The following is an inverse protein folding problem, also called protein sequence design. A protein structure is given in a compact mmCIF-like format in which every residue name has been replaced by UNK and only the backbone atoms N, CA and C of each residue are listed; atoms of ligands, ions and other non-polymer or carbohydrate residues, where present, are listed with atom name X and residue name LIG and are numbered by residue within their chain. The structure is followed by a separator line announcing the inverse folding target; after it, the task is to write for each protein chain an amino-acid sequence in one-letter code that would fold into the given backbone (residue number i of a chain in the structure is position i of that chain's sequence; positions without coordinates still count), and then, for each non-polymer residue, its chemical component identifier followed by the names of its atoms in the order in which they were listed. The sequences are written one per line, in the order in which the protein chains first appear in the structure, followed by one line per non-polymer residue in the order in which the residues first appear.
data_IF_214869985487
#
_entry.id   IF_214869985487
#
_cell.length_a   1.000
_cell.length_b   1.000
_cell.length_c   1.000
_cell.angle_alpha   90.00
_cell.angle_beta   90.00
_cell.angle_gamma   90.00
#
_symmetry.space_group_name_H-M   'P 1'
#
loop_
_entity.id
_entity.type
_entity.pdbx_description
1 polymer ?
#
# COMPACT_ATOMS: atom_id res chain seq x y z
N UNK A 1 14.98 -35.25 8.79
CA UNK A 1 16.18 -34.43 9.31
C UNK A 1 17.15 -34.52 8.32
N UNK A 2 18.12 -33.66 7.78
CA UNK A 2 17.91 -32.03 7.81
C UNK A 2 17.68 -31.70 6.64
N UNK A 3 17.70 -30.04 6.68
CA UNK A 3 17.86 -29.03 5.69
C UNK A 3 18.50 -28.03 6.14
N UNK A 4 19.21 -27.63 6.74
CA UNK A 4 19.61 -26.15 6.97
C UNK A 4 19.35 -25.29 5.37
N UNK A 5 20.06 -24.17 5.64
CA UNK A 5 19.22 -23.27 4.47
C UNK A 5 20.55 -23.70 3.58
N UNK A 6 19.98 -23.97 1.94
CA UNK A 6 21.56 -24.94 1.61
C UNK A 6 22.17 -23.10 0.97
N UNK A 7 23.51 -23.98 0.47
CA UNK A 7 24.72 -23.03 0.23
C UNK A 7 24.48 -22.18 -0.82
N UNK A 8 24.76 -20.67 -1.04
CA UNK A 8 24.10 -19.89 -2.11
C UNK A 8 24.79 -20.48 -3.32
N UNK A 9 26.56 -20.96 -3.05
CA UNK A 9 26.81 -21.66 -4.34
C UNK A 9 26.43 -22.70 -4.92
N UNK A 10 25.79 -23.84 -4.27
CA UNK A 10 24.95 -24.57 -4.71
C UNK A 10 23.46 -24.07 -5.54
N UNK A 11 23.06 -23.04 -5.34
CA UNK A 11 21.78 -22.48 -5.80
C UNK A 11 21.75 -21.26 -7.54
N UNK A 12 23.04 -20.68 -7.07
CA UNK A 12 22.95 -19.64 -7.95
C UNK A 12 24.68 -20.05 -8.76
N UNK A 13 24.52 -19.18 -9.70
CA UNK A 13 25.80 -19.06 -10.17
C UNK A 13 25.86 -17.45 -11.14
N UNK A 14 27.23 -17.17 -11.35
CA UNK A 14 27.64 -15.54 -11.86
C UNK A 14 26.80 -15.14 -12.98
N UNK A 15 26.32 -14.72 -13.26
CA UNK A 15 25.43 -14.73 -14.64
C UNK A 15 24.02 -15.14 -14.84
N UNK A 16 23.77 -15.18 -13.85
CA UNK A 16 22.49 -16.06 -13.96
C UNK A 16 21.49 -15.01 -13.56
N UNK A 17 20.28 -15.14 -14.49
CA UNK A 17 18.99 -13.88 -14.94
C UNK A 17 18.03 -14.75 -13.03
N UNK A 18 17.75 -12.85 -12.79
CA UNK A 18 16.40 -13.49 -11.94
C UNK A 18 15.91 -12.54 -11.50
N UNK A 19 14.27 -12.42 -12.02
CA UNK A 19 13.39 -11.49 -11.20
C UNK A 19 13.78 -11.04 -9.83
N UNK A 20 14.08 -9.69 -9.38
CA UNK A 20 14.02 -9.15 -8.23
C UNK A 20 12.85 -7.96 -7.78
N UNK A 21 12.56 -8.06 -6.51
CA UNK A 21 11.92 -6.80 -6.33
C UNK A 21 12.89 -6.22 -5.31
N UNK A 22 12.44 -4.80 -5.01
CA UNK A 22 12.91 -4.36 -3.94
C UNK A 22 12.43 -3.93 -2.79
N UNK A 23 12.62 -4.87 -1.64
CA UNK A 23 12.09 -5.17 -0.60
C UNK A 23 12.54 -3.73 0.43
N UNK A 24 13.78 -3.34 0.64
CA UNK A 24 14.00 -2.06 0.68
C UNK A 24 14.97 -1.27 0.14
N UNK A 25 14.26 0.18 0.29
CA UNK A 25 15.26 1.18 -0.83
C UNK A 25 16.42 1.16 -0.13
N UNK A 26 17.59 1.62 -0.70
CA UNK A 26 19.26 2.40 0.08
C UNK A 26 19.22 2.90 1.23
N UNK A 27 19.95 2.73 1.90
CA UNK A 27 20.02 3.15 3.20
C UNK A 27 21.61 3.71 3.71
N UNK A 28 21.77 4.72 3.59
CA UNK A 28 23.61 5.19 3.36
C UNK A 28 24.06 4.70 2.48
N UNK A 29 25.49 3.64 2.83
CA UNK A 29 26.06 3.28 2.03
C UNK A 29 25.62 1.35 1.66
N UNK A 30 24.63 1.33 2.17
CA UNK A 30 23.97 0.12 1.55
C UNK A 30 23.14 0.31 0.92
N UNK A 31 23.16 -0.50 -0.39
CA UNK A 31 22.08 -0.43 -1.27
C UNK A 31 21.23 -1.51 -0.85
N UNK A 32 20.40 -1.17 -2.07
CA UNK A 32 18.64 -1.95 -1.80
C UNK A 32 19.00 -3.17 -1.11
N UNK A 33 17.83 -3.38 -0.66
CA UNK A 33 17.78 -4.96 -0.25
C UNK A 33 16.79 -5.67 -1.30
N UNK A 34 17.08 -6.75 -2.18
CA UNK A 34 16.58 -7.45 -3.38
C UNK A 34 15.89 -8.65 -2.44
N UNK A 35 14.71 -8.95 -2.98
CA UNK A 35 14.04 -10.65 -2.74
C UNK A 35 13.31 -11.34 -4.13
N UNK A 36 13.82 -12.55 -4.49
CA UNK A 36 12.87 -12.95 -5.70
C UNK A 36 11.87 -13.27 -5.72
N UNK A 37 11.13 -13.57 -4.08
CA UNK A 37 9.90 -13.69 -3.70
C UNK A 37 8.77 -12.54 -4.09
N UNK A 38 8.36 -12.26 -5.43
CA UNK A 38 8.07 -11.19 -5.71
C UNK A 38 6.11 -11.00 -5.01
N UNK A 39 5.77 -9.41 -4.50
CA UNK A 39 5.07 -9.37 -4.38
C UNK A 39 3.94 -8.63 -4.89
N UNK A 40 2.24 -8.58 -5.34
CA UNK A 40 1.92 -7.76 -6.41
C UNK A 40 0.73 -7.17 -5.43
N UNK A 41 0.36 -6.45 -4.82
CA UNK A 41 -0.70 -5.73 -3.71
C UNK A 41 -1.86 -5.25 -4.95
N UNK A 42 -3.09 -5.79 -4.88
CA UNK A 42 -4.30 -5.06 -5.08
C UNK A 42 -4.95 -4.20 -4.11
N UNK A 43 -6.14 -4.21 -4.76
CA UNK A 43 -7.06 -3.55 -3.20
C UNK A 43 -7.77 -4.37 -1.85
N UNK A 44 -7.93 -5.57 -2.49
CA UNK A 44 -8.59 -6.58 -1.52
C UNK A 44 -7.26 -7.65 -1.33
N UNK A 45 -6.31 -7.65 -2.43
CA UNK A 45 -5.38 -8.89 -1.93
C UNK A 45 -3.99 -8.27 -2.22
N UNK A 46 -3.67 -9.59 -1.88
CA UNK A 46 -1.59 -9.61 -2.17
C UNK A 46 -1.72 -10.42 -2.96
N UNK A 47 -0.84 -11.22 -3.85
CA UNK A 47 -0.87 -12.03 -4.43
C UNK A 47 0.99 -12.75 -4.02
N UNK A 48 1.69 -13.20 -3.69
CA UNK A 48 3.48 -14.15 -3.77
C UNK A 48 3.14 -15.22 -5.25
N UNK A 49 3.23 -14.69 -6.33
CA UNK A 49 3.05 -15.86 -7.08
C UNK A 49 4.04 -17.22 -7.26
N UNK A 50 4.98 -16.66 -6.71
CA UNK A 50 6.25 -17.57 -6.44
C UNK A 50 6.90 -17.65 -4.52
N UNK A 51 6.03 -18.18 -4.23
CA UNK A 51 5.99 -18.45 -2.89
C UNK A 51 4.59 -19.07 -2.61
N UNK A 52 4.05 -20.54 -2.34
CA UNK A 52 2.68 -21.38 -1.91
C UNK A 52 2.86 -21.10 -0.34
N UNK A 53 3.58 -21.31 0.13
CA UNK A 53 4.05 -20.63 1.57
C UNK A 53 3.21 -19.84 2.23
N UNK A 54 3.43 -18.66 1.45
CA UNK A 54 3.24 -17.27 2.16
C UNK A 54 1.60 -17.27 1.77
N UNK A 55 0.92 -16.87 2.78
CA UNK A 55 -0.43 -17.19 2.55
C UNK A 55 -0.83 -16.28 4.69
N UNK A 56 -2.36 -15.97 3.60
CA UNK A 56 -3.45 -15.93 4.52
C UNK A 56 -4.12 -14.58 4.72
N UNK A 57 -4.88 -14.56 6.30
CA UNK A 57 -5.47 -13.64 6.53
C UNK A 57 -5.14 -12.12 7.25
N UNK A 58 -5.17 -10.91 7.01
CA UNK A 58 -4.31 -9.89 7.35
C UNK A 58 -4.32 -9.96 9.04
N UNK A 59 -3.16 -9.66 10.16
CA UNK A 59 -3.32 -10.00 11.51
C UNK A 59 -4.12 -8.99 11.83
N UNK A 60 -4.77 -7.61 11.37
CA UNK A 60 -5.91 -7.31 12.31
C UNK A 60 -6.85 -6.98 11.48
N UNK A 61 -8.04 -8.48 11.78
CA UNK A 61 -8.96 -9.28 11.34
C UNK A 61 -8.73 -10.06 12.28
N UNK A 62 -9.86 -10.32 13.05
CA UNK A 62 -10.63 -10.54 14.31
C UNK A 62 -12.07 -11.20 14.03
N UNK A 63 -12.04 -12.49 14.99
CA UNK A 63 -13.13 -12.92 15.67
C UNK A 63 -14.33 -13.18 13.90
N UNK A 64 -15.35 -13.05 13.74
CA UNK A 64 -16.75 -13.23 12.82
C UNK A 64 -15.72 -13.30 11.61
N UNK A 65 -15.40 -11.85 11.59
CA UNK A 65 -14.90 -11.37 10.15
C UNK A 65 -14.19 -12.27 9.30
N UNK A 66 -13.21 -13.22 10.52
CA UNK A 66 -11.96 -13.74 9.79
C UNK A 66 -11.93 -15.28 9.36
N UNK A 67 -13.35 -15.28 9.64
CA UNK A 67 -14.20 -16.96 9.29
C UNK A 67 -15.08 -16.93 8.38
N UNK A 68 -15.74 -15.38 8.16
CA UNK A 68 -16.41 -15.46 6.31
C UNK A 68 -15.10 -15.18 5.34
N UNK A 69 -14.31 -14.28 5.92
CA UNK A 69 -13.46 -14.24 5.11
C UNK A 69 -12.45 -15.67 4.87
N UNK A 70 -12.07 -16.51 5.43
CA UNK A 70 -11.70 -17.69 5.21
C UNK A 70 -12.23 -18.60 4.20
N UNK A 71 -13.97 -18.64 4.78
CA UNK A 71 -14.73 -19.37 3.47
C UNK A 71 -14.69 -18.72 2.18
N UNK A 72 -14.84 -17.34 1.75
CA UNK A 72 -14.55 -16.51 1.16
C UNK A 72 -13.35 -16.79 -0.06
N UNK A 73 -12.14 -17.25 0.77
CA UNK A 73 -11.07 -17.25 0.27
C UNK A 73 -10.95 -18.95 -0.15
N UNK A 74 -11.98 -19.73 0.38
CA UNK A 74 -11.55 -21.05 -0.05
C UNK A 74 -12.48 -21.33 -1.77
N UNK A 75 -13.30 -19.91 -1.69
CA UNK A 75 -13.94 -20.06 -3.19
C UNK A 75 -12.97 -19.40 -4.11
N UNK A 76 -12.09 -18.98 -3.79
CA UNK A 76 -11.08 -18.21 -4.92
C UNK A 76 -10.57 -19.44 -5.47
N UNK A 77 -10.63 -19.37 -7.25
CA UNK A 77 -9.53 -19.94 -8.02
C UNK A 77 -7.73 -19.76 -7.83
N UNK A 78 -7.42 -20.35 -6.98
CA UNK A 78 -6.11 -19.65 -6.84
C UNK A 78 -5.16 -20.47 -7.35
N UNK A 79 -4.46 -20.21 -8.91
CA UNK A 79 -3.53 -20.94 -9.51
C UNK A 79 -2.27 -21.61 -8.36
N UNK A 80 -2.20 -22.82 -8.30
CA UNK A 80 -0.86 -23.52 -7.85
C UNK A 80 0.49 -23.19 -7.78
N UNK A 81 1.19 -22.80 -6.85
CA UNK A 81 2.16 -22.00 -6.62
C UNK A 81 2.05 -20.82 -5.84
N UNK A 82 0.61 -19.91 -6.13
CA UNK A 82 0.57 -18.99 -5.67
C UNK A 82 0.25 -18.55 -4.26
N UNK A 83 1.15 -17.85 -3.82
CA UNK A 83 0.48 -17.41 -2.37
C UNK A 83 -0.67 -16.61 -2.17
N UNK A 84 -1.83 -16.32 -1.18
CA UNK A 84 -2.58 -15.44 -1.16
C UNK A 84 -2.62 -14.52 0.60
N UNK A 85 -2.97 -13.31 0.35
CA UNK A 85 -3.38 -12.57 1.59
C UNK A 85 -3.83 -11.49 1.23
N UNK A 86 -5.00 -12.11 1.87
CA UNK A 86 -6.30 -10.44 2.64
C UNK A 86 -5.77 -9.54 3.28
N UNK A 87 -5.87 -8.11 2.16
CA UNK A 87 -5.47 -6.80 2.58
C UNK A 87 -6.84 -6.70 3.82
N UNK A 88 -7.00 -5.20 4.52
CA UNK A 88 -7.82 -5.12 5.76
C UNK A 88 -9.35 -4.49 5.01
N UNK A 89 -8.57 -3.99 3.79
CA UNK A 89 -9.53 -3.75 2.52
C UNK A 89 -10.80 -4.90 2.20
N UNK A 90 -10.44 -6.25 2.29
CA UNK A 90 -11.24 -7.41 1.65
C UNK A 90 -11.95 -7.51 2.77
N UNK A 91 -12.40 -6.94 4.21
CA UNK A 91 -13.30 -7.61 4.78
C UNK A 91 -14.64 -6.95 4.49
N UNK A 92 -15.75 -8.09 4.34
CA UNK A 92 -17.20 -7.83 3.72
C UNK A 92 -17.18 -7.80 2.37
N UNK A 93 -16.22 -8.14 1.37
CA UNK A 93 -16.07 -8.27 -0.23
C UNK A 93 -16.66 -9.09 -0.61
N UNK A 94 -17.52 -9.68 -1.50
CA UNK A 94 -17.94 -10.74 -1.99
C UNK A 94 -16.66 -11.81 -2.81
N UNK A 95 -17.26 -12.93 -2.86
CA UNK A 95 -16.04 -13.61 -3.49
C UNK A 95 -15.98 -13.36 -5.04
N UNK A 96 -17.08 -12.67 -5.70
CA UNK A 96 -16.87 -12.31 -7.41
C UNK A 96 -15.61 -11.02 -6.87
N UNK A 97 -16.21 -9.88 -6.50
CA UNK A 97 -14.72 -8.99 -5.93
C UNK A 97 -13.25 -9.15 -5.70
N UNK A 98 -13.22 -10.40 -5.03
CA UNK A 98 -11.86 -11.23 -4.55
C UNK A 98 -11.39 -11.54 -5.56
N UNK A 99 -12.30 -12.46 -6.04
CA UNK A 99 -12.06 -13.11 -7.72
C UNK A 99 -11.23 -12.00 -8.94
N UNK A 100 -12.54 -10.73 -8.68
CA UNK A 100 -11.67 -10.06 -9.94
C UNK A 100 -10.48 -9.24 -9.43
N UNK A 101 -10.20 -8.97 -8.24
CA UNK A 101 -8.82 -9.01 -7.66
C UNK A 101 -7.45 -9.89 -7.88
N UNK A 102 -7.78 -10.58 -7.96
CA UNK A 102 -7.02 -11.64 -7.91
C UNK A 102 -6.84 -11.77 -9.62
N UNK A 103 -7.79 -11.77 -10.15
CA UNK A 103 -7.54 -12.00 -11.68
C UNK A 103 -6.71 -10.78 -12.13
N UNK A 104 -7.12 -9.39 -11.68
CA UNK A 104 -6.64 -8.55 -12.36
C UNK A 104 -4.61 -8.69 -12.10
N UNK A 105 -4.75 -9.17 -10.69
CA UNK A 105 -3.11 -9.35 -10.20
C UNK A 105 -2.02 -10.52 -10.89
N UNK A 106 -3.16 -11.75 -11.21
CA UNK A 106 -2.77 -12.62 -12.24
C UNK A 106 -1.84 -12.19 -13.51
N UNK A 107 -3.43 -11.34 -14.18
CA UNK A 107 -2.73 -10.78 -15.50
C UNK A 107 -1.79 -9.62 -15.49
N UNK A 108 -1.58 -9.33 -14.27
CA UNK A 108 -0.02 -8.26 -13.86
C UNK A 108 1.35 -8.92 -13.63
N UNK A 109 0.92 -10.39 -13.08
CA UNK A 109 1.72 -11.53 -12.69
C UNK A 109 3.04 -11.83 -14.25
N UNK A 110 1.49 -12.16 -15.39
CA UNK A 110 1.94 -13.01 -16.27
C UNK A 110 2.65 -11.51 -17.31
N UNK A 111 2.39 -9.82 -17.24
CA UNK A 111 2.72 -9.04 -18.24
C UNK A 111 4.38 -8.86 -17.39
N UNK A 112 4.48 -9.18 -16.17
CA UNK A 112 5.88 -8.97 -15.72
C UNK A 112 6.72 -10.13 -15.88
N UNK A 113 5.89 -11.59 -15.96
CA UNK A 113 6.74 -12.51 -16.81
C UNK A 113 7.54 -12.50 -18.16
N UNK A 114 6.29 -12.10 -19.45
CA UNK A 114 6.02 -11.32 -20.64
C UNK A 114 7.57 -11.05 -20.83
N UNK A 115 7.53 -9.39 -20.11
CA UNK A 115 7.65 -8.39 -19.96
C UNK A 115 10.03 -9.07 -19.49
N UNK A 116 9.91 -9.79 -18.44
CA UNK A 116 11.63 -10.31 -18.01
C UNK A 116 11.63 -11.23 -19.33
N UNK A 117 11.13 -11.77 -20.18
CA UNK A 117 11.88 -12.54 -21.00
C UNK A 117 12.16 -11.77 -22.82
N UNK A 118 11.70 -10.78 -22.39
CA UNK A 118 11.49 -9.65 -23.81
C UNK A 118 13.22 -9.05 -24.21
N UNK A 119 13.65 -8.95 -22.94
CA UNK A 119 14.87 -8.65 -23.59
C UNK A 119 15.93 -9.12 -22.44
N UNK A 120 17.47 -9.60 -22.72
CA UNK A 120 18.37 -9.56 -21.16
C UNK A 120 18.71 -8.42 -20.19
N UNK A 121 18.97 -9.20 -19.30
CA UNK A 121 19.00 -8.10 -17.64
C UNK A 121 20.23 -7.77 -18.67
N UNK A 122 20.39 -6.19 -17.43
CA UNK A 122 19.96 -5.83 -16.40
C UNK A 122 18.25 -4.60 -16.96
N UNK A 123 17.37 -4.76 -16.59
CA UNK A 123 16.50 -3.72 -16.39
C UNK A 123 15.11 -3.79 -15.14
N UNK A 124 14.74 -2.42 -15.55
CA UNK A 124 13.39 -2.75 -14.83
C UNK A 124 12.06 -3.00 -15.47
N UNK A 125 11.42 -4.01 -15.34
CA UNK A 125 10.55 -4.38 -15.46
C UNK A 125 8.86 -3.56 -15.28
N UNK A 126 9.24 -3.40 -14.23
CA UNK A 126 7.59 -2.61 -13.28
C UNK A 126 8.06 -1.66 -12.49
N UNK A 127 7.90 -0.48 -12.62
CA UNK A 127 7.54 0.38 -11.63
C UNK A 127 6.76 0.45 -10.75
N UNK A 128 6.74 0.79 -9.48
CA UNK A 128 5.32 1.17 -8.30
C UNK A 128 4.74 1.95 -9.49
N UNK A 129 3.52 1.52 -9.36
CA UNK A 129 2.50 2.45 -9.84
C UNK A 129 2.80 4.16 -9.21
N UNK A 130 2.45 5.27 -10.45
CA UNK A 130 2.02 6.17 -10.40
C UNK A 130 0.88 6.61 -8.80
N UNK A 131 1.18 7.82 -8.13
CA UNK A 131 0.63 8.13 -6.75
C UNK A 131 -1.16 7.99 -6.80
N UNK A 132 -1.41 8.07 -8.00
CA UNK A 132 -2.66 8.05 -8.24
C UNK A 132 -3.41 7.10 -8.34
N UNK A 133 -2.58 5.71 -8.67
CA UNK A 133 -2.69 4.19 -9.01
C UNK A 133 -2.91 3.59 -7.40
N UNK A 134 -1.40 4.23 -6.69
CA UNK A 134 -1.51 3.72 -5.75
C UNK A 134 -2.42 4.29 -4.52
N UNK A 135 -2.78 5.61 -5.06
CA UNK A 135 -3.85 6.02 -3.86
C UNK A 135 -5.51 5.02 -4.11
N UNK A 136 -5.67 4.98 -4.88
CA UNK A 136 -7.08 4.11 -5.84
C UNK A 136 -6.60 3.09 -4.98
N UNK A 137 -5.44 1.99 -5.18
CA UNK A 137 -5.54 0.85 -4.52
C UNK A 137 -5.71 0.60 -3.12
N UNK A 138 -4.70 1.78 -2.40
CA UNK A 138 -5.00 1.30 -1.00
C UNK A 138 -6.04 2.36 0.17
N UNK A 139 -5.99 3.18 -0.53
CA UNK A 139 -7.23 3.84 -0.09
C UNK A 139 -9.38 3.98 -0.60
N UNK A 140 -9.04 3.73 -1.77
CA UNK A 140 -10.32 3.71 -2.71
C UNK A 140 -11.50 2.55 -1.60
N UNK A 141 -12.16 3.34 -0.75
CA UNK A 141 -12.85 2.16 0.33
C UNK A 141 -14.53 2.54 -0.33
N UNK A 142 -15.37 1.59 0.14
CA UNK A 142 -17.07 1.82 0.29
C UNK A 142 -17.33 2.80 0.65
N UNK A 143 -17.10 2.88 1.78
CA UNK A 143 -17.19 4.68 2.44
C UNK A 143 -17.14 6.12 1.82
N UNK A 144 -16.14 5.91 1.02
CA UNK A 144 -15.58 7.12 -0.18
C UNK A 144 -16.73 7.46 -0.92
N UNK A 145 -17.31 8.68 -0.84
CA UNK A 145 -18.73 9.17 -1.22
C UNK A 145 -17.93 9.76 -3.10
N UNK A 146 -17.24 10.44 -3.34
CA UNK A 146 -16.57 10.80 -4.23
C UNK A 146 -15.12 10.96 -4.25
N UNK A 147 -14.62 10.98 -5.73
CA UNK A 147 -12.99 11.12 -6.46
C UNK A 147 -12.82 12.28 -6.68
N UNK A 148 -12.66 13.62 -6.24
CA UNK A 148 -12.22 15.25 -6.94
C UNK A 148 -10.73 14.79 -7.31
N UNK A 149 -10.99 15.22 -8.74
CA UNK A 149 -9.31 15.61 -9.57
C UNK A 149 -9.61 17.00 -9.97
N UNK A 150 -8.84 18.00 -9.66
CA UNK A 150 -8.46 19.24 -10.42
C UNK A 150 -8.26 19.58 -12.04
N UNK A 151 -7.16 18.11 -12.30
CA UNK A 151 -6.44 17.86 -13.71
C UNK A 151 -7.50 16.94 -14.52
N UNK A 152 -8.13 17.85 -15.77
CA UNK A 152 -8.33 17.12 -16.69
C UNK A 152 -7.69 15.72 -17.25
N UNK A 153 -6.43 15.71 -17.42
CA UNK A 153 -5.62 14.72 -17.89
C UNK A 153 -5.69 13.64 -17.12
N UNK A 154 -5.21 13.83 -15.76
CA UNK A 154 -5.16 12.59 -14.77
C UNK A 154 -6.89 12.37 -14.34
N UNK A 155 -7.87 12.88 -14.37
CA UNK A 155 -9.19 12.74 -14.71
C UNK A 155 -9.28 11.80 -15.47
N UNK A 156 -9.04 11.78 -16.78
CA UNK A 156 -9.26 10.56 -17.66
C UNK A 156 -8.22 9.57 -17.29
N UNK A 157 -6.92 9.41 -16.88
CA UNK A 157 -5.95 8.62 -16.32
C UNK A 157 -6.59 7.88 -15.02
N UNK A 158 -7.05 8.62 -14.24
CA UNK A 158 -7.61 7.92 -13.39
C UNK A 158 -8.94 6.88 -13.61
N UNK A 159 -9.81 7.67 -14.01
CA UNK A 159 -11.14 6.82 -15.03
C UNK A 159 -10.93 5.74 -15.65
N UNK A 160 -10.21 5.65 -16.53
CA UNK A 160 -9.55 4.82 -17.17
C UNK A 160 -8.69 3.64 -15.95
N UNK A 161 -7.77 3.95 -15.33
CA UNK A 161 -7.42 2.85 -13.76
C UNK A 161 -8.58 2.00 -13.43
N UNK A 162 -9.66 3.11 -12.88
CA UNK A 162 -10.71 2.99 -11.90
C UNK A 162 -11.40 1.86 -12.72
N UNK A 163 -11.76 2.23 -14.09
CA UNK A 163 -12.52 1.26 -14.53
C UNK A 163 -12.05 -0.02 -14.78
N UNK A 164 -10.80 -0.02 -14.73
CA UNK A 164 -9.92 -1.36 -14.74
C UNK A 164 -10.09 -2.35 -12.97
N UNK A 165 -9.83 -1.56 -12.33
CA UNK A 165 -9.31 -2.36 -10.96
C UNK A 165 -11.22 -2.32 -9.96
N UNK A 166 -12.21 -1.37 -10.35
CA UNK A 166 -12.67 -0.91 -9.54
C UNK A 166 -14.10 -0.07 -10.27
N UNK A 167 -14.76 -0.97 -11.40
CA UNK A 167 -15.40 0.05 -12.31
C UNK A 167 -16.63 -0.10 -11.14
N UNK A 168 -16.85 -0.24 -9.62
CA UNK A 168 -17.88 -0.02 -9.29
C UNK A 168 -17.83 1.35 -8.55
N UNK A 169 -16.52 1.98 -8.49
CA UNK A 169 -16.37 3.27 -8.44
C UNK A 169 -16.14 4.54 -9.82
N UNK A 170 -16.41 3.87 -10.98
CA UNK A 170 -16.25 4.53 -11.76
C UNK A 170 -16.93 6.31 -11.83
N UNK A 171 -18.61 5.99 -11.62
CA UNK A 171 -19.29 7.07 -11.26
C UNK A 171 -19.06 8.04 -10.13
N UNK A 172 -18.20 7.58 -9.33
CA UNK A 172 -17.60 8.59 -8.37
C UNK A 172 -16.46 9.67 -8.43
N UNK A 173 -16.28 9.70 -9.67
CA UNK A 173 -14.67 10.12 -9.92
C UNK A 173 -15.62 11.10 -10.94
N UNK A 174 -15.29 12.12 -10.34
CA UNK A 174 -15.50 13.64 -10.80
C UNK A 174 -14.43 14.96 -11.08
N UNK A 175 -14.14 15.61 -12.00
CA UNK A 175 -13.23 16.54 -12.76
C UNK A 175 -14.23 17.94 -11.82
N UNK A 176 -13.18 18.15 -11.05
CA UNK A 176 -13.16 19.71 -10.24
C UNK A 176 -13.08 20.46 -10.97
N UNK A 177 -13.89 21.56 -11.49
CA UNK A 177 -14.16 22.61 -11.99
C UNK A 177 -14.62 23.90 -10.90
N UNK A 178 -13.90 23.95 -9.83
CA UNK A 178 -14.29 25.43 -9.37
C UNK A 178 -13.30 26.41 -9.19
N UNK A 179 -13.71 27.87 -9.33
CA UNK A 179 -12.65 29.00 -9.35
C UNK A 179 -11.74 28.54 -8.22
N UNK A 180 -12.01 28.69 -6.95
CA UNK A 180 -11.41 28.47 -5.54
C UNK A 180 -10.21 26.76 -5.76
N UNK A 181 -8.86 26.78 -5.26
CA UNK A 181 -8.31 25.96 -5.76
C UNK A 181 -8.88 24.60 -5.04
N UNK A 182 -8.96 23.26 -5.20
CA UNK A 182 -9.34 22.16 -4.81
C UNK A 182 -9.54 22.49 -3.16
N UNK A 183 -8.10 22.36 -2.81
CA UNK A 183 -7.95 21.94 -1.43
C UNK A 183 -8.38 23.02 -0.17
N UNK A 184 -8.42 24.18 -1.08
CA UNK A 184 -8.95 25.58 -0.19
C UNK A 184 -10.16 25.40 0.14
N UNK A 185 -11.05 25.16 -1.26
CA UNK A 185 -12.88 24.89 -1.22
C UNK A 185 -12.90 23.98 -0.27
N UNK A 186 -12.10 22.60 -0.37
CA UNK A 186 -12.28 22.24 1.41
C UNK A 186 -12.04 22.46 2.33
N UNK A 187 -11.18 23.22 2.76
CA UNK A 187 -10.36 23.80 3.82
C UNK A 187 -9.54 22.96 4.53
N UNK A 188 -9.00 22.18 3.66
CA UNK A 188 -7.80 21.23 3.94
C UNK A 188 -6.21 21.70 4.10
N UNK A 189 -6.37 22.55 3.39
CA UNK A 189 -5.07 23.16 2.82
C UNK A 189 -3.96 23.26 4.25
N UNK A 190 -4.61 24.39 5.29
CA UNK A 190 -4.17 24.48 6.90
C UNK A 190 -3.19 23.22 7.47
N UNK A 191 -4.29 21.89 7.01
CA UNK A 191 -3.94 20.73 8.08
C UNK A 191 -2.55 20.19 6.80
N UNK A 192 -2.60 20.00 5.76
CA UNK A 192 -1.73 19.90 4.67
C UNK A 192 -0.20 20.71 5.54
N UNK A 193 -0.73 22.10 5.35
CA UNK A 193 0.76 23.12 6.04
C UNK A 193 1.01 22.24 7.65
N UNK A 194 0.23 22.38 7.99
CA UNK A 194 0.47 21.39 9.55
C UNK A 194 1.41 20.25 9.87
N UNK A 195 1.54 19.41 8.73
CA UNK A 195 1.95 18.05 8.69
C UNK A 195 3.40 18.50 8.62
N UNK A 196 3.99 19.90 7.66
CA UNK A 196 5.18 20.49 7.90
C UNK A 196 5.82 21.14 9.02
N UNK A 197 4.56 21.65 9.75
CA UNK A 197 5.33 22.20 11.10
C UNK A 197 6.03 21.36 12.29
N UNK A 198 7.17 21.95 12.91
CA UNK A 198 7.41 21.55 13.95
C UNK A 198 7.00 20.98 14.70
N UNK A 199 5.67 21.90 15.17
CA UNK A 199 4.98 21.60 16.27
C UNK A 199 3.45 22.08 15.98
N UNK A 200 2.85 21.15 16.15
CA UNK A 200 1.12 20.80 15.97
C UNK A 200 0.46 21.16 17.07
N UNK A 201 -0.20 22.55 17.23
CA UNK A 201 -0.95 22.41 17.93
C UNK A 201 -2.31 21.53 18.33
N UNK A 202 -2.86 21.41 19.47
CA UNK A 202 -4.15 20.03 20.05
C UNK A 202 -5.02 21.12 19.82
N UNK A 203 -6.37 20.65 19.41
CA UNK A 203 -8.17 21.09 20.03
C UNK A 203 -8.16 21.78 21.53
N UNK A 204 -7.23 20.97 22.17
CA UNK A 204 -6.84 21.05 23.55
C UNK A 204 -6.52 22.19 23.97
N UNK A 205 -5.60 22.88 23.10
CA UNK A 205 -4.81 23.86 23.97
C UNK A 205 -3.21 23.38 24.25
N UNK A 206 -3.32 21.96 23.89
CA UNK A 206 -1.86 21.57 23.85
C UNK A 206 -1.08 21.50 22.80
N UNK A 207 -0.01 20.99 22.36
CA UNK A 207 1.18 20.64 21.21
C UNK A 207 1.76 19.26 21.13
N UNK A 208 2.50 19.05 20.02
CA UNK A 208 2.74 18.19 19.77
C UNK A 208 4.36 18.76 19.23
N UNK A 209 5.17 18.22 19.48
CA UNK A 209 6.50 18.21 18.83
C UNK A 209 7.19 17.45 18.11
N UNK A 210 7.75 17.41 16.91
CA UNK A 210 8.16 16.34 16.28
C UNK A 210 9.49 16.78 15.45
N UNK A 211 10.72 16.07 16.06
CA UNK A 211 11.88 16.07 16.12
C UNK A 211 12.26 14.96 15.13
N UNK A 212 12.83 14.95 14.35
CA UNK A 212 13.69 14.00 13.48
C UNK A 212 15.15 13.85 13.23
N UNK A 213 15.78 12.95 14.01
CA UNK A 213 16.97 12.44 13.83
C UNK A 213 17.57 11.84 13.00
N UNK A 214 18.92 11.25 12.80
CA UNK A 214 19.43 10.04 11.73
C UNK A 214 18.51 8.85 12.37
N UNK A 215 19.25 8.82 13.18
CA UNK A 215 18.59 7.29 14.15
C UNK A 215 17.16 6.62 14.82
N UNK A 216 16.48 8.09 15.00
CA UNK A 216 15.59 8.18 15.43
C UNK A 216 14.37 9.34 15.08
N UNK A 217 12.91 9.40 14.95
CA UNK A 217 12.15 10.30 15.31
C UNK A 217 11.65 11.00 17.04
N UNK A 218 11.85 11.80 17.55
CA UNK A 218 11.44 11.69 18.79
C UNK A 218 10.04 12.63 19.35
N UNK A 219 8.85 12.26 19.41
CA UNK A 219 7.71 13.42 19.43
C UNK A 219 7.70 13.48 21.30
N UNK A 220 7.67 15.17 21.06
CA UNK A 220 7.30 15.52 22.73
C UNK A 220 5.88 16.20 22.37
N UNK A 221 4.76 15.85 23.84
CA UNK A 221 4.02 16.33 24.01
C UNK A 221 3.57 17.43 25.01
N UNK A 222 3.48 18.70 24.54
CA UNK A 222 2.99 19.78 25.80
C UNK A 222 1.66 20.02 25.86
N UNK A 223 1.47 19.34 27.57
CA UNK A 223 -0.19 19.95 28.09
C UNK A 223 -0.52 21.55 27.46
N UNK A 224 -1.73 21.77 27.27
CA UNK A 224 -2.20 23.21 27.82
C UNK A 224 -1.86 23.11 29.54
N UNK A 225 -1.49 24.69 29.78
CA UNK A 225 -1.74 25.15 30.94
C UNK A 225 -3.04 24.58 31.85
N UNK A 226 -2.72 24.08 33.20
CA UNK A 226 -4.42 23.16 33.53
C UNK A 226 -5.06 23.90 34.17
N UNK A 227 -6.69 24.01 32.97
CA UNK A 227 -8.05 23.92 33.41
C UNK A 227 -8.06 22.51 34.20
N UNK A 228 -8.71 22.40 35.22
CA UNK A 228 -8.94 21.67 35.96
C UNK A 228 -9.68 20.33 35.41
N UNK A 229 -8.30 19.26 35.59
CA UNK A 229 -9.03 18.17 36.11
C UNK A 229 -10.08 16.86 35.13
N UNK A 230 -9.68 17.00 33.48
CA UNK A 230 -10.38 15.54 32.86
C UNK A 230 -9.17 14.83 32.51
N UNK A 231 -9.36 13.56 32.42
CA UNK A 231 -8.86 12.60 32.15
C UNK A 231 -8.26 12.54 31.14
N UNK A 232 -7.00 12.32 30.77
CA UNK A 232 -5.86 12.24 29.42
C UNK A 232 -6.76 10.92 28.98
N UNK A 233 -7.60 11.12 27.97
CA UNK A 233 -8.05 10.48 26.95
C UNK A 233 -6.36 10.22 25.85
N UNK A 234 -5.76 9.11 26.19
CA UNK A 234 -4.70 8.79 25.31
C UNK A 234 -5.77 8.55 23.52
N UNK A 235 -5.24 9.60 23.16
CA UNK A 235 -5.85 10.06 21.39
C UNK A 235 -5.36 8.97 20.44
N UNK A 236 -6.12 8.57 19.73
CA UNK A 236 -5.62 7.58 18.73
C UNK A 236 -4.85 7.95 17.91
N UNK A 237 -4.41 9.66 17.91
CA UNK A 237 -3.03 10.36 16.93
C UNK A 237 -2.01 9.08 16.80
N UNK A 238 -2.05 8.38 18.20
CA UNK A 238 -0.17 8.06 17.80
C UNK A 238 -0.15 6.70 17.05
N UNK A 239 -1.80 6.18 16.97
CA UNK A 239 -1.81 5.02 16.17
C UNK A 239 -1.99 5.60 14.46
N UNK A 240 -2.60 6.57 14.41
CA UNK A 240 -2.94 7.52 12.69
C UNK A 240 -1.26 7.76 11.93
N UNK A 241 -0.12 8.43 13.50
CA UNK A 241 0.58 8.64 12.86
C UNK A 241 1.64 6.99 12.39
N UNK A 242 1.38 6.33 12.90
CA UNK A 242 2.36 4.98 12.84
C UNK A 242 1.73 4.32 11.16
N UNK A 243 0.77 4.98 10.40
CA UNK A 243 0.04 4.63 9.35
C UNK A 243 0.72 6.01 8.54
N UNK A 244 1.12 6.50 8.29
CA UNK A 244 1.35 7.42 7.78
C UNK A 244 2.77 6.96 6.99
N UNK A 245 3.72 6.64 8.06
CA UNK A 245 4.83 6.93 8.02
C UNK A 245 5.26 4.82 6.54
N UNK A 246 4.43 4.54 6.03
CA UNK A 246 4.65 2.77 5.45
C UNK A 246 4.20 3.70 3.48
N UNK A 247 4.65 4.46 3.33
CA UNK A 247 5.03 4.12 2.21
C UNK A 247 6.40 4.05 1.57
N UNK A 248 6.46 2.13 1.39
CA UNK A 248 7.75 1.86 0.79
C UNK A 248 7.43 2.01 -0.88
N UNK A 249 8.28 2.50 -1.53
CA UNK A 249 8.42 1.72 -2.93
C UNK A 249 8.14 0.53 -3.26
N UNK A 250 7.98 -0.20 -4.44
CA UNK A 250 8.33 -1.57 -4.26
C UNK A 250 8.46 -1.42 -6.05
N UNK A 251 10.06 -2.16 -6.25
CA UNK A 251 10.60 -1.88 -7.73
C UNK A 251 10.52 -3.24 -8.05
N UNK A 252 10.08 -3.67 -9.46
CA UNK A 252 10.54 -5.12 -9.99
C UNK A 252 11.29 -5.18 -10.82
N UNK A 253 12.45 -5.57 -11.23
CA UNK A 253 13.71 -5.48 -12.21
C UNK A 253 14.11 -7.34 -12.39
N UNK A 254 14.55 -7.79 -13.32
CA UNK A 254 15.39 -8.33 -13.72
C UNK A 254 16.82 -8.10 -13.58
N UNK A 255 17.95 -8.71 -12.82
CA UNK A 255 19.13 -8.16 -12.49
C UNK A 255 19.96 -9.81 -13.35
#
# INVERSE_FOLDING_TARGET
MFQGRPNIRDILSEGQEVIVQVNKEERGNKGAALTTFVSLAGSYLVIMPNNPRAGGISRRIEGDERTELKEALSSLEVPEGVGLIVRTAGVGKSPEELQWDLKVLLHHWEAIKQASQSRPAPFLIHQESDVIVRAIRDYLRRDIGEILIDSPKIFEKAKEHIKLVRPDFVNRVKLYQGEVPLFSHYQIESQIESAFQREVRLPSGGSIVIDVTEALTAIDINSARSTRGGILKKLPLIQTLKRLMKLHDNYVCVT
#
